data_IF_371421916571
#
_entry.id   IF_371421916571
#
_cell.length_a   1.000
_cell.length_b   1.000
_cell.length_c   1.000
_cell.angle_alpha   90.00
_cell.angle_beta   90.00
_cell.angle_gamma   90.00
#
_symmetry.space_group_name_H-M   'P 1'
#
loop_
_entity.id
_entity.type
_entity.pdbx_description
1 polymer ?
#
# COMPACT_ATOMS: atom_id res chain seq x y z
N UNK A 1 15.30 22.07 -1.70
CA UNK A 1 16.43 21.66 -1.10
C UNK A 1 16.26 20.19 -1.18
N UNK A 2 16.03 19.42 -2.10
CA UNK A 2 15.49 17.59 -1.89
C UNK A 2 16.38 17.00 -1.28
N UNK A 3 16.49 16.50 -0.34
CA UNK A 3 17.29 15.35 0.22
C UNK A 3 16.76 14.63 -0.55
N UNK A 4 17.95 13.70 -1.19
CA UNK A 4 17.61 12.34 -1.64
C UNK A 4 17.87 11.36 -0.40
N UNK A 5 16.22 10.42 -0.77
CA UNK A 5 16.64 9.27 0.64
C UNK A 5 18.08 8.57 0.13
N UNK A 6 18.57 8.66 0.70
CA UNK A 6 20.17 7.60 0.71
C UNK A 6 19.69 6.11 0.77
N UNK A 7 20.16 5.77 -0.68
CA UNK A 7 20.12 4.12 -1.25
C UNK A 7 20.04 3.25 0.05
N UNK A 8 21.24 3.60 0.42
CA UNK A 8 22.28 2.68 1.60
C UNK A 8 21.32 2.75 2.61
N UNK A 9 20.33 3.45 3.28
CA UNK A 9 19.13 2.88 4.16
C UNK A 9 18.32 1.69 3.69
N UNK A 10 18.14 1.56 2.75
CA UNK A 10 17.23 0.68 2.13
C UNK A 10 18.17 -0.64 2.01
N UNK A 11 19.31 -0.96 2.23
CA UNK A 11 19.98 -1.89 2.03
C UNK A 11 19.93 -3.17 3.18
N UNK A 12 19.50 -2.36 4.36
CA UNK A 12 19.26 -3.91 4.98
C UNK A 12 17.92 -4.43 5.09
N UNK A 13 18.08 -5.76 4.73
CA UNK A 13 16.97 -6.93 4.71
C UNK A 13 15.48 -6.86 4.63
N UNK A 14 15.47 -5.73 3.55
CA UNK A 14 13.91 -5.25 2.82
C UNK A 14 13.25 -6.59 2.38
N UNK A 15 12.68 -7.09 3.15
CA UNK A 15 11.50 -8.00 3.14
C UNK A 15 10.15 -7.14 2.81
N UNK A 16 9.37 -6.71 1.91
CA UNK A 16 8.04 -6.27 1.70
C UNK A 16 7.27 -7.55 2.47
N UNK A 17 6.60 -7.37 4.01
CA UNK A 17 5.90 -8.35 4.71
C UNK A 17 4.77 -8.46 4.14
N UNK A 18 3.99 -9.64 4.24
CA UNK A 18 2.58 -9.69 3.36
C UNK A 18 1.53 -9.06 4.64
N UNK A 19 1.67 -8.11 4.60
CA UNK A 19 0.13 -7.32 5.61
C UNK A 19 -1.02 -7.57 5.42
N UNK A 20 -1.65 -7.99 4.53
CA UNK A 20 -2.67 -8.50 4.24
C UNK A 20 -2.84 -9.51 3.69
N UNK A 21 -3.07 -10.80 4.62
CA UNK A 21 -3.29 -12.01 4.15
C UNK A 21 -4.93 -11.85 4.88
N UNK A 22 -5.79 -12.11 4.48
CA UNK A 22 -6.95 -12.81 4.69
C UNK A 22 -7.44 -13.99 3.74
N UNK A 23 -7.66 -14.39 4.96
CA UNK A 23 -7.89 -16.14 5.34
C UNK A 23 -9.37 -16.20 5.00
N UNK A 24 -9.24 -17.50 3.87
CA UNK A 24 -10.62 -17.91 3.08
C UNK A 24 -11.34 -19.26 4.26
N UNK A 25 -10.99 -18.99 5.56
CA UNK A 25 -11.60 -20.35 6.43
C UNK A 25 -11.90 -19.48 7.60
N UNK A 26 -13.32 -20.08 8.13
CA UNK A 26 -14.10 -19.90 9.25
C UNK A 26 -12.62 -19.28 10.76
N UNK A 27 -13.58 -18.16 11.43
CA UNK A 27 -12.98 -17.15 12.28
C UNK A 27 -12.79 -18.07 13.83
N UNK A 28 -11.12 -17.93 13.97
CA UNK A 28 -10.94 -17.97 15.80
C UNK A 28 -9.89 -16.87 15.27
N UNK A 29 -9.85 -15.62 15.55
CA UNK A 29 -9.24 -15.11 15.93
C UNK A 29 -8.41 -14.99 17.01
N UNK A 30 -7.55 -15.90 17.14
CA UNK A 30 -6.94 -15.40 18.87
C UNK A 30 -5.36 -15.23 16.98
N UNK A 31 -5.58 -13.90 17.21
CA UNK A 31 -4.05 -12.88 17.05
C UNK A 31 -3.06 -13.07 17.95
N UNK A 32 -2.39 -13.67 17.82
CA UNK A 32 -1.16 -13.83 18.01
C UNK A 32 -0.35 -12.30 18.63
N UNK A 33 -0.26 -11.81 19.47
CA UNK A 33 0.78 -10.83 19.37
C UNK A 33 1.94 -11.23 19.42
N UNK A 34 2.18 -11.01 18.07
CA UNK A 34 3.85 -11.30 16.96
C UNK A 34 3.83 -9.50 16.69
N UNK A 35 4.76 -9.15 17.47
CA UNK A 35 5.22 -7.55 17.29
C UNK A 35 5.27 -7.13 15.74
N UNK A 36 4.43 -6.42 15.61
CA UNK A 36 4.48 -6.08 14.31
C UNK A 36 5.69 -5.27 13.62
N UNK A 37 6.62 -5.63 13.72
CA UNK A 37 8.11 -5.28 12.90
C UNK A 37 7.62 -4.83 11.13
N UNK A 38 7.56 -3.73 10.89
CA UNK A 38 7.88 -3.63 9.65
C UNK A 38 8.85 -3.31 9.09
N UNK A 39 9.70 -4.50 8.41
CA UNK A 39 10.88 -4.52 8.42
C UNK A 39 11.90 -3.40 7.43
N UNK A 40 10.78 -2.55 6.60
CA UNK A 40 10.98 -1.42 6.02
C UNK A 40 10.72 -0.47 6.35
N UNK A 41 10.37 -0.03 7.77
CA UNK A 41 10.59 0.84 8.38
C UNK A 41 12.36 1.08 9.30
N UNK A 42 13.32 1.31 8.65
CA UNK A 42 14.38 1.48 9.63
C UNK A 42 14.25 2.11 11.55
N UNK A 43 14.68 1.63 12.19
CA UNK A 43 14.82 1.71 13.91
C UNK A 43 14.44 3.61 13.83
N UNK A 44 14.83 4.42 12.78
CA UNK A 44 15.29 5.67 12.62
C UNK A 44 13.55 6.25 12.13
N UNK A 45 12.99 5.55 11.81
CA UNK A 45 11.49 6.60 11.57
C UNK A 45 10.73 7.06 13.01
N UNK A 46 11.22 7.41 12.81
CA UNK A 46 10.60 8.17 14.59
C UNK A 46 9.04 9.07 13.99
N UNK A 47 9.12 9.08 12.83
CA UNK A 47 7.90 10.42 11.87
C UNK A 47 6.50 9.63 11.88
N UNK A 48 6.66 8.12 11.93
CA UNK A 48 5.42 7.35 11.35
C UNK A 48 4.88 6.80 12.73
N UNK A 49 3.69 7.12 13.44
CA UNK A 49 2.59 7.00 14.05
C UNK A 49 2.61 5.37 13.73
N UNK A 50 3.10 4.36 14.68
CA UNK A 50 3.12 2.46 14.91
C UNK A 50 1.52 2.38 15.52
N UNK A 51 0.78 3.12 16.01
CA UNK A 51 -0.50 2.83 16.37
C UNK A 51 -1.53 3.27 15.08
N UNK A 52 -1.41 4.38 14.40
CA UNK A 52 -2.16 4.52 13.44
C UNK A 52 -1.71 3.56 11.82
N UNK A 53 -0.52 3.20 12.30
CA UNK A 53 -0.54 2.03 11.05
C UNK A 53 -1.13 0.51 11.40
N UNK A 54 -1.22 0.34 12.66
CA UNK A 54 -2.03 -1.04 12.76
C UNK A 54 -3.51 -0.77 12.59
N UNK A 55 -3.95 0.46 12.79
CA UNK A 55 -5.54 0.59 12.73
C UNK A 55 -5.54 0.63 11.54
N UNK A 56 -4.61 1.45 10.25
CA UNK A 56 -4.74 1.11 9.20
C UNK A 56 -4.58 0.00 8.48
N UNK A 57 -4.16 -1.24 8.96
CA UNK A 57 -3.92 -2.58 8.18
C UNK A 57 -5.33 -3.48 8.90
N UNK A 58 -5.80 -3.30 10.25
CA UNK A 58 -7.23 -3.95 10.27
C UNK A 58 -8.21 -3.25 9.61
N UNK A 59 -8.64 -1.87 9.44
CA UNK A 59 -9.32 -1.13 8.57
C UNK A 59 -9.13 -2.08 7.11
N UNK A 60 -8.02 -1.86 6.35
CA UNK A 60 -7.79 -2.81 5.21
C UNK A 60 -8.35 -4.26 4.96
N UNK A 61 -7.77 -4.81 6.14
CA UNK A 61 -8.16 -6.06 6.30
C UNK A 61 -9.64 -6.15 6.10
N UNK A 62 -10.63 -5.43 7.40
CA UNK A 62 -12.29 -5.40 7.47
C UNK A 62 -12.90 -5.05 6.11
N UNK A 63 -12.19 -4.48 5.10
CA UNK A 63 -12.30 -4.05 3.94
C UNK A 63 -12.15 -4.89 3.46
N UNK A 64 -11.06 -5.86 3.18
CA UNK A 64 -10.64 -7.10 1.99
C UNK A 64 -11.60 -8.29 2.45
N UNK A 65 -12.16 -8.24 3.40
CA UNK A 65 -12.72 -9.28 4.02
C UNK A 65 -14.66 -9.61 3.37
N UNK A 66 -14.85 -8.17 2.87
CA UNK A 66 -16.51 -8.13 1.77
C UNK A 66 -16.31 -8.70 0.68
N UNK A 67 -15.02 -9.21 0.28
CA UNK A 67 -14.39 -9.99 -1.40
C UNK A 67 -13.82 -10.87 -1.20
N UNK A 68 -14.23 -11.82 0.07
CA UNK A 68 -13.66 -13.04 0.73
C UNK A 68 -14.08 -14.41 -0.46
N UNK A 69 -14.96 -14.68 -0.55
CA UNK A 69 -15.99 -15.18 -1.78
C UNK A 69 -15.36 -15.21 -3.20
N UNK A 70 -14.62 -13.72 -3.50
CA UNK A 70 -14.31 -13.64 -5.05
C UNK A 70 -13.21 -13.87 -4.77
N UNK A 71 -12.43 -15.02 -5.29
CA UNK A 71 -11.08 -14.93 -4.87
C UNK A 71 -10.01 -14.37 -6.06
N UNK A 72 -10.46 -13.80 -7.14
CA UNK A 72 -9.71 -13.48 -8.02
C UNK A 72 -9.65 -11.49 -7.81
N UNK A 73 -11.28 -11.29 -7.46
CA UNK A 73 -11.19 -10.15 -7.02
C UNK A 73 -10.24 -9.44 -5.82
N UNK A 74 -10.40 -10.49 -4.86
CA UNK A 74 -9.87 -10.14 -3.32
C UNK A 74 -7.89 -10.28 -3.59
N UNK A 75 -7.99 -11.07 -4.54
CA UNK A 75 -6.32 -11.35 -5.13
C UNK A 75 -5.82 -9.92 -5.35
N UNK A 76 -6.69 -9.58 -6.63
CA UNK A 76 -6.32 -7.80 -6.93
C UNK A 76 -6.46 -6.70 -5.52
N UNK A 77 -7.36 -6.95 -5.24
CA UNK A 77 -7.58 -6.09 -4.42
C UNK A 77 -6.38 -5.97 -3.51
N UNK A 78 -5.95 -6.93 -2.56
CA UNK A 78 -4.97 -7.36 -1.81
C UNK A 78 -3.72 -6.69 -2.69
N UNK A 79 -3.71 -6.70 -3.77
CA UNK A 79 -2.57 -6.03 -4.24
C UNK A 79 -2.12 -4.61 -4.68
N UNK A 80 -3.40 -4.28 -5.13
CA UNK A 80 -3.50 -2.38 -5.30
C UNK A 80 -3.19 -1.87 -3.65
N UNK A 81 -3.91 -2.64 -2.67
CA UNK A 81 -4.34 -1.88 -1.27
C UNK A 81 -2.94 -1.84 -0.50
N UNK A 82 -2.49 -3.04 -1.13
CA UNK A 82 -0.83 -3.35 -0.62
C UNK A 82 0.34 -2.22 -1.33
N UNK A 83 0.36 -1.99 -2.55
CA UNK A 83 1.13 -1.10 -3.36
C UNK A 83 0.61 0.11 -2.78
N UNK A 84 -0.52 0.48 -2.56
CA UNK A 84 -0.67 1.79 -1.59
C UNK A 84 -0.25 1.84 -0.14
N UNK A 85 -0.17 0.89 0.55
CA UNK A 85 0.22 1.01 1.93
C UNK A 85 1.60 1.23 2.11
N UNK A 86 2.42 0.40 0.85
CA UNK A 86 3.69 0.60 0.92
C UNK A 86 4.31 1.85 0.69
N UNK A 87 3.25 2.43 -0.38
CA UNK A 87 3.59 3.67 -1.16
C UNK A 87 3.81 4.72 0.32
N UNK A 88 2.62 4.55 1.06
CA UNK A 88 2.35 5.56 1.86
C UNK A 88 3.63 5.03 3.40
N UNK A 89 3.55 4.08 3.39
CA UNK A 89 4.89 3.76 4.41
C UNK A 89 6.25 4.52 4.10
N UNK A 90 6.60 3.97 3.20
CA UNK A 90 7.84 4.00 2.11
C UNK A 90 8.32 5.57 2.00
N UNK A 91 7.56 5.93 0.66
CA UNK A 91 7.40 7.06 0.10
C UNK A 91 7.12 8.37 0.60
N UNK A 92 6.11 7.90 1.22
CA UNK A 92 5.34 9.40 1.75
C UNK A 92 5.88 9.47 3.61
N UNK A 93 6.36 8.49 4.28
CA UNK A 93 6.54 7.97 5.30
C UNK A 93 5.29 8.81 5.94
N UNK A 94 4.30 8.30 5.73
CA UNK A 94 3.03 8.80 6.17
C UNK A 94 1.93 7.27 6.76
N UNK A 95 1.14 7.21 7.77
CA UNK A 95 -0.12 6.23 8.14
C UNK A 95 -0.88 6.49 6.73
N UNK A 96 -1.82 6.20 5.99
CA UNK A 96 -2.74 5.69 5.21
C UNK A 96 -3.79 6.48 5.55
N UNK A 97 -4.02 6.71 6.94
CA UNK A 97 -5.11 7.78 7.26
C UNK A 97 -4.86 9.06 7.21
N UNK A 98 -3.31 9.31 6.99
CA UNK A 98 -2.82 10.49 7.22
C UNK A 98 -2.23 11.61 5.63
N UNK A 99 -2.91 10.89 4.77
CA UNK A 99 -2.33 10.77 3.25
C UNK A 99 -3.86 12.29 2.83
N UNK A 100 -2.93 13.11 2.21
CA UNK A 100 -3.48 14.29 1.81
C UNK A 100 -3.77 13.89 0.36
N UNK A 101 -5.21 15.06 -0.37
CA UNK A 101 -5.10 14.91 -1.75
C UNK A 101 -3.74 15.91 -2.02
N UNK A 102 -3.07 16.58 -2.10
CA UNK A 102 -1.45 16.48 -2.87
C UNK A 102 -0.47 14.84 -2.46
N UNK A 103 -0.57 14.09 -1.59
CA UNK A 103 0.18 13.06 -1.61
C UNK A 103 -0.56 12.38 -2.81
N UNK A 104 -1.77 11.99 -2.62
CA UNK A 104 -2.63 10.81 -3.71
C UNK A 104 -2.25 11.68 -5.27
N UNK A 105 -2.67 12.96 -5.30
CA UNK A 105 -1.78 13.43 -6.72
C UNK A 105 -0.86 13.12 -7.38
N UNK A 106 0.09 12.40 -6.54
CA UNK A 106 1.49 11.67 -6.76
C UNK A 106 1.36 10.27 -7.47
N UNK A 107 0.21 9.90 -7.07
CA UNK A 107 0.13 8.28 -6.77
C UNK A 107 0.38 7.88 -8.04
N UNK A 108 -1.01 8.39 -9.45
CA UNK A 108 -0.90 7.73 -10.77
C UNK A 108 0.76 7.85 -11.39
N UNK A 109 1.70 8.69 -11.00
CA UNK A 109 2.96 8.94 -11.90
C UNK A 109 3.51 8.30 -10.92
N UNK A 110 3.92 7.51 -9.66
CA UNK A 110 4.35 7.15 -8.79
C UNK A 110 3.72 5.52 -9.88
N UNK A 111 2.47 5.04 -9.92
CA UNK A 111 2.10 3.95 -10.56
C UNK A 111 3.06 3.95 -11.55
N UNK A 112 2.38 4.88 -12.41
CA UNK A 112 3.28 4.43 -13.82
C UNK A 112 5.10 4.47 -13.87
N UNK A 113 5.12 5.26 -13.36
CA UNK A 113 6.99 4.57 -12.86
C UNK A 113 7.83 4.38 -11.72
N UNK A 114 7.53 3.32 -11.01
CA UNK A 114 7.80 3.41 -9.64
C UNK A 114 9.22 4.00 -9.00
N UNK A 115 9.99 4.43 -8.77
CA UNK A 115 11.57 4.85 -8.56
C UNK A 115 11.27 4.59 -7.14
N UNK A 116 12.87 4.64 -6.76
CA UNK A 116 14.22 4.07 -7.32
C UNK A 116 13.71 2.65 -7.64
N UNK A 117 13.97 2.29 -8.93
CA UNK A 117 13.21 0.85 -9.77
C UNK A 117 13.84 -0.21 -8.71
N UNK A 118 15.09 -0.42 -7.92
CA UNK A 118 15.55 -1.55 -7.01
C UNK A 118 14.57 -1.59 -6.05
N UNK A 119 14.55 -0.52 -5.01
CA UNK A 119 13.35 -0.46 -4.28
C UNK A 119 11.67 -1.59 -4.37
N UNK A 120 10.96 -0.89 -5.80
CA UNK A 120 9.87 -1.01 -6.29
C UNK A 120 9.42 -2.20 -6.84
N UNK A 121 10.33 -2.62 -7.72
CA UNK A 121 10.35 -3.61 -8.95
C UNK A 121 10.85 -4.69 -8.97
N UNK A 122 10.60 -5.66 -8.75
CA UNK A 122 11.10 -7.25 -8.98
C UNK A 122 12.35 -7.11 -10.30
N UNK A 123 13.61 -7.68 -10.14
CA UNK A 123 14.25 -7.82 -11.92
C UNK A 123 13.87 -8.84 -12.69
N UNK A 124 13.69 -7.96 -14.00
CA UNK A 124 13.09 -8.10 -14.77
C UNK A 124 13.56 -9.97 -15.02
N UNK A 125 12.10 -10.66 -15.74
CA UNK A 125 12.83 -11.67 -16.02
C UNK A 125 12.59 -13.09 -14.68
N UNK A 126 12.87 -12.20 -13.57
CA UNK A 126 12.46 -13.78 -12.28
C UNK A 126 10.48 -13.42 -11.87
N UNK A 127 10.21 -14.63 -11.81
CA UNK A 127 9.52 -14.76 -10.86
C UNK A 127 10.26 -15.12 -9.68
N UNK A 128 9.54 -14.18 -8.27
CA UNK A 128 10.56 -14.22 -7.55
C UNK A 128 8.93 -14.58 -6.57
N UNK A 129 8.99 -15.60 -5.92
CA UNK A 129 8.14 -15.58 -4.53
C UNK A 129 7.89 -14.43 -3.96
N UNK A 130 6.98 -14.64 -2.76
CA UNK A 130 6.75 -13.76 -1.89
C UNK A 130 7.32 -13.55 -0.82
N UNK A 131 7.50 -14.73 -0.48
CA UNK A 131 8.16 -15.36 0.38
C UNK A 131 9.96 -14.45 0.66
N UNK A 132 9.96 -14.52 -0.97
CA UNK A 132 11.66 -14.01 -0.82
C UNK A 132 11.89 -12.71 -0.73
N UNK A 133 13.48 -12.26 0.05
CA UNK A 133 13.37 -10.66 -0.04
C UNK A 133 13.79 -10.25 -1.19
N UNK A 134 13.91 -10.89 -2.15
CA UNK A 134 14.39 -9.76 -3.33
C UNK A 134 12.88 -9.68 -4.09
N UNK A 135 11.67 -10.11 -3.59
CA UNK A 135 10.32 -9.66 -3.58
C UNK A 135 9.96 -8.28 -3.92
N UNK A 136 9.54 -7.88 -4.94
CA UNK A 136 8.86 -6.26 -4.82
C UNK A 136 7.75 -6.37 -5.30
N UNK A 137 6.39 -5.24 -5.07
CA UNK A 137 5.22 -4.81 -4.94
C UNK A 137 5.47 -4.88 -6.62
N UNK A 138 6.04 -4.29 -7.35
CA UNK A 138 6.03 -4.06 -8.84
C UNK A 138 6.65 -5.22 -9.73
N UNK A 139 6.29 -5.94 -10.98
CA UNK A 139 6.64 -6.34 -11.82
C UNK A 139 7.44 -5.66 -12.68
N UNK A 140 7.12 -4.08 -12.83
CA UNK A 140 7.87 -3.05 -13.79
C UNK A 140 6.52 -2.03 -14.06
N UNK A 141 6.49 -0.89 -14.47
CA UNK A 141 5.70 0.22 -14.58
C UNK A 141 4.26 -0.13 -15.43
N UNK A 142 3.42 0.31 -14.80
CA UNK A 142 2.15 0.09 -14.66
C UNK A 142 1.80 0.84 -16.21
N UNK A 143 0.72 0.41 -16.83
CA UNK A 143 -0.01 0.96 -18.71
C UNK A 143 -0.90 1.65 -17.72
N UNK A 144 -1.48 2.92 -18.74
CA UNK A 144 -1.96 3.68 -18.47
C UNK A 144 -3.63 2.95 -17.49
N UNK A 145 -3.92 1.71 -18.71
CA UNK A 145 -5.42 1.19 -18.36
C UNK A 145 -4.89 0.48 -16.53
N UNK A 146 -4.16 -0.25 -16.20
CA UNK A 146 -3.35 -0.94 -15.16
C UNK A 146 -3.75 0.62 -13.93
N UNK A 147 -2.96 1.82 -14.21
CA UNK A 147 -2.98 2.88 -13.49
C UNK A 147 -4.64 3.06 -13.14
N UNK A 148 -5.31 3.16 -14.32
CA UNK A 148 -7.14 3.67 -13.96
C UNK A 148 -7.45 2.76 -13.32
N UNK A 149 -7.26 1.54 -13.52
CA UNK A 149 -7.73 0.32 -12.69
C UNK A 149 -7.49 0.19 -10.72
N UNK A 150 -6.10 0.19 -10.91
CA UNK A 150 -5.70 0.75 -8.99
C UNK A 150 -6.13 1.54 -8.46
N UNK A 151 -6.47 3.16 -9.51
CA UNK A 151 -6.73 4.08 -8.72
C UNK A 151 -8.69 4.22 -8.74
N UNK A 152 -9.07 3.28 -9.42
CA UNK A 152 -10.68 2.80 -9.49
C UNK A 152 -10.92 2.15 -7.94
N UNK A 153 -9.71 1.33 -7.71
CA UNK A 153 -9.82 0.19 -6.42
C UNK A 153 -9.59 1.24 -4.69
N UNK A 154 -8.54 2.31 -5.34
CA UNK A 154 -8.28 2.79 -4.08
C UNK A 154 -9.47 3.86 -3.74
N UNK A 155 -10.21 4.44 -5.18
CA UNK A 155 -11.09 5.02 -4.84
C UNK A 155 -12.06 4.45 -4.13
N UNK A 156 -12.84 3.25 -4.40
CA UNK A 156 -13.15 2.73 -3.70
C UNK A 156 -13.05 2.13 -1.99
N UNK A 157 -12.06 1.95 -1.93
CA UNK A 157 -11.17 1.96 -0.16
C UNK A 157 -11.68 3.15 0.52
N UNK A 158 -11.34 4.20 0.04
CA UNK A 158 -11.14 5.35 0.64
C UNK A 158 -12.98 5.44 0.83
N UNK A 159 -13.33 5.66 -0.04
CA UNK A 159 -14.80 5.79 0.02
C UNK A 159 -15.49 5.18 1.23
N UNK A 160 -15.34 3.61 1.13
CA UNK A 160 -15.74 3.09 2.50
C UNK A 160 -15.27 3.28 3.27
N UNK A 161 -14.24 3.60 3.97
CA UNK A 161 -12.98 4.08 4.98
C UNK A 161 -14.00 5.44 5.56
N UNK A 162 -14.68 6.32 4.40
CA UNK A 162 -15.69 7.09 5.13
C UNK A 162 -17.17 6.98 5.77
N UNK A 163 -17.68 5.61 4.68
CA UNK A 163 -18.28 5.50 4.91
C UNK A 163 -18.76 4.92 6.18
N UNK A 164 -17.51 4.13 6.55
CA UNK A 164 -17.33 3.76 7.83
C UNK A 164 -17.14 4.48 9.45
N UNK A 165 -16.93 5.84 8.79
CA UNK A 165 -16.32 6.54 10.17
C UNK A 165 -15.14 6.99 10.17
N UNK A 166 -14.06 5.48 9.65
CA UNK A 166 -12.77 5.91 9.65
C UNK A 166 -12.22 6.91 9.66
N UNK A 167 -12.41 7.70 8.45
CA UNK A 167 -11.85 8.88 7.63
C UNK A 167 -13.10 9.62 7.86
N UNK A 168 -12.85 10.87 8.35
CA UNK A 168 -13.89 12.01 7.75
C UNK A 168 -13.95 12.39 6.74
N UNK A 169 -13.31 12.16 5.69
CA UNK A 169 -13.29 12.84 4.64
C UNK A 169 -12.44 11.96 3.40
N UNK A 170 -12.76 11.91 1.95
CA UNK A 170 -11.98 11.29 1.10
C UNK A 170 -11.14 12.19 0.44
N UNK A 171 -9.81 11.65 0.37
CA UNK A 171 -8.27 12.56 -0.37
C UNK A 171 -8.43 12.30 -1.48
N UNK A 172 -9.06 11.29 -2.00
CA UNK A 172 -9.38 10.84 -3.67
C UNK A 172 -10.13 11.79 -4.29
N UNK A 173 -11.08 12.57 -3.89
CA UNK A 173 -12.43 13.13 -3.92
C UNK A 173 -11.62 13.99 -4.67
N UNK A 174 -10.78 15.12 -4.62
CA UNK A 174 -9.83 16.39 -5.19
C UNK A 174 -9.33 15.83 -6.83
N UNK A 175 -9.01 14.31 -6.89
CA UNK A 175 -8.95 14.22 -8.23
C UNK A 175 -9.83 13.68 -8.96
N UNK A 176 -10.77 13.74 -8.92
CA UNK A 176 -12.01 13.57 -9.90
C UNK A 176 -12.73 14.75 -10.34
N UNK A 177 -12.31 15.98 -9.11
CA UNK A 177 -13.06 17.07 -9.14
C UNK A 177 -12.03 18.23 -10.11
N UNK A 178 -10.83 18.06 -10.51
CA UNK A 178 -10.56 18.52 -11.66
C UNK A 178 -10.68 18.36 -12.78
N UNK A 179 -11.33 19.79 -13.18
CA UNK A 179 -11.57 19.74 -15.20
C UNK A 179 -10.95 19.14 -15.89
N UNK A 180 -10.48 18.11 -16.37
CA UNK A 180 -10.09 17.68 -17.93
C UNK A 180 -9.29 18.97 -18.49
N UNK A 181 -8.48 19.69 -17.85
CA UNK A 181 -7.88 20.77 -19.24
C UNK A 181 -7.44 20.22 -21.02
#
# INVERSE_FOLDING_TARGET
MSECLNPEMLSGNGCFPRLLSVRSEGVSATVAQDEFRLPCLGEDSSNVDRHLVRNDIDALRAWLTHFSSRAATLACYCREVERLLFWALIDRQKPLSLLSADDLARYPSFLADPQPREVWTTARGKRIGRDRLEWRPFAGSLSSSSVRQSLAVVGRLFSWLVDTGYLRHNPMQALYDEPVR
#
